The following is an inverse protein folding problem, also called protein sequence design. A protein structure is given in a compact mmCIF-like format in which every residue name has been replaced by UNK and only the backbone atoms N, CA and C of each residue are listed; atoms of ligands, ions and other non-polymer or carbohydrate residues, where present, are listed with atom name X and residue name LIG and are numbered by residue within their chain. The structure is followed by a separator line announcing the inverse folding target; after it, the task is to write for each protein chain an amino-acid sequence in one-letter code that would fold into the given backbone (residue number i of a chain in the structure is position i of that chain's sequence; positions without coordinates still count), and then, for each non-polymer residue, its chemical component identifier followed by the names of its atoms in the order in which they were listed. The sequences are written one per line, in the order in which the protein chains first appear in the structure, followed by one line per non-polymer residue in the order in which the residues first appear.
data_IF_357589629788
#
_entry.id   IF_357589629788
#
_cell.length_a   1.000
_cell.length_b   1.000
_cell.length_c   1.000
_cell.angle_alpha   90.00
_cell.angle_beta   90.00
_cell.angle_gamma   90.00
#
_symmetry.space_group_name_H-M   'P 1'
#
loop_
_entity.id
_entity.type
_entity.pdbx_description
1 polymer ?
#
# COMPACT_ATOMS: atom_id res chain seq x y z
N UNK A 1 22.14 1.29 7.77
CA UNK A 1 21.62 2.84 7.06
C UNK A 1 22.79 3.12 5.79
N UNK A 2 23.72 3.38 6.45
CA UNK A 2 24.76 4.52 5.46
C UNK A 2 25.20 3.55 4.01
N UNK A 3 24.85 2.58 3.81
CA UNK A 3 24.53 1.93 2.32
C UNK A 3 23.70 2.42 1.96
N UNK A 4 22.44 2.05 2.67
CA UNK A 4 21.06 2.35 1.39
C UNK A 4 20.84 3.92 1.60
N UNK A 5 21.47 4.95 2.24
CA UNK A 5 21.28 5.95 1.76
C UNK A 5 22.38 6.58 0.76
N UNK A 6 23.45 5.77 0.89
CA UNK A 6 24.34 6.02 -0.67
C UNK A 6 23.64 5.15 -1.83
N UNK A 7 23.21 4.19 -1.87
CA UNK A 7 21.96 3.71 -2.68
C UNK A 7 21.46 4.28 -2.85
N UNK A 8 20.80 4.60 -2.55
CA UNK A 8 19.45 6.21 -2.83
C UNK A 8 20.40 7.13 -3.54
N UNK A 9 21.44 8.29 -2.89
CA UNK A 9 21.92 9.04 -3.27
C UNK A 9 22.03 8.99 -4.75
N UNK A 10 23.04 8.00 -5.54
CA UNK A 10 23.16 7.41 -6.78
C UNK A 10 22.18 7.23 -7.05
N UNK A 11 21.04 6.15 -6.76
CA UNK A 11 19.94 6.41 -7.51
C UNK A 11 18.89 7.44 -8.04
N UNK A 12 19.39 8.66 -7.06
CA UNK A 12 18.37 9.96 -7.45
C UNK A 12 19.62 11.00 -7.35
N UNK A 13 20.59 10.25 -8.18
CA UNK A 13 21.72 11.57 -8.70
C UNK A 13 22.29 12.85 -8.21
N UNK A 14 21.59 12.66 -6.56
CA UNK A 14 22.34 13.35 -5.50
C UNK A 14 23.39 13.33 -4.94
N UNK A 15 24.29 13.74 -4.51
CA UNK A 15 25.76 14.06 -3.36
C UNK A 15 24.42 14.27 -1.98
N UNK A 16 24.59 13.60 -0.83
CA UNK A 16 24.50 13.34 -0.06
C UNK A 16 25.74 12.68 1.20
N UNK A 17 26.29 13.82 2.08
CA UNK A 17 27.07 13.41 2.62
C UNK A 17 27.05 12.80 3.80
N UNK A 18 25.87 12.35 4.07
CA UNK A 18 25.47 11.48 5.33
C UNK A 18 24.39 11.95 5.97
N UNK A 19 24.19 11.58 6.89
CA UNK A 19 23.34 11.43 8.16
C UNK A 19 23.34 11.63 9.49
N UNK A 20 22.71 13.08 9.65
CA UNK A 20 22.78 14.05 10.82
C UNK A 20 22.29 12.41 12.38
N UNK A 21 23.30 13.34 13.21
CA UNK A 21 23.05 12.32 14.56
C UNK A 21 21.64 12.21 15.19
N UNK A 22 21.34 12.93 14.93
CA UNK A 22 19.57 13.86 15.79
C UNK A 22 18.70 12.29 14.74
N UNK A 23 19.08 12.37 13.61
CA UNK A 23 18.23 11.49 12.45
C UNK A 23 19.02 9.99 12.74
N UNK A 24 19.95 9.64 13.03
CA UNK A 24 20.52 8.62 13.59
C UNK A 24 19.57 8.26 14.44
N UNK A 25 19.61 8.92 15.76
CA UNK A 25 18.68 8.75 16.80
C UNK A 25 17.03 8.16 16.45
N UNK A 26 16.34 9.30 15.95
CA UNK A 26 15.32 9.01 15.82
C UNK A 26 15.16 7.45 14.83
N UNK A 27 15.83 7.31 14.00
CA UNK A 27 15.76 5.69 13.15
C UNK A 27 15.93 4.78 13.87
N UNK A 28 17.08 4.92 15.09
CA UNK A 28 17.50 4.18 15.54
C UNK A 28 16.81 3.75 16.79
N UNK A 29 15.44 4.61 17.49
CA UNK A 29 14.95 4.41 18.47
C UNK A 29 13.54 4.24 17.64
N UNK A 30 12.96 3.95 16.85
CA UNK A 30 12.22 3.79 15.89
C UNK A 30 11.92 1.84 15.67
N UNK A 31 10.60 1.33 16.36
CA UNK A 31 10.02 -0.68 16.09
C UNK A 31 10.66 -0.98 14.44
N UNK A 32 10.21 -0.16 13.40
CA UNK A 32 9.52 -0.54 12.24
C UNK A 32 9.42 -1.82 12.27
N UNK A 33 7.74 -1.63 12.22
CA UNK A 33 6.60 -2.55 12.29
C UNK A 33 6.44 -3.23 10.95
N UNK A 34 6.83 -2.73 9.69
CA UNK A 34 6.90 -3.29 8.83
C UNK A 34 8.15 -3.69 7.89
N UNK A 35 9.85 -3.72 8.57
CA UNK A 35 10.71 -4.62 8.17
C UNK A 35 11.52 -3.24 7.63
N UNK A 36 12.67 -3.93 7.04
CA UNK A 36 13.92 -3.27 6.80
C UNK A 36 13.62 -2.22 5.44
N UNK A 37 12.43 -2.75 4.45
CA UNK A 37 11.64 -2.58 3.37
C UNK A 37 10.81 -0.38 4.19
N UNK A 38 10.26 -0.74 5.36
CA UNK A 38 10.02 0.74 5.83
C UNK A 38 11.25 1.33 5.93
N UNK A 39 11.93 1.24 6.90
CA UNK A 39 13.74 2.01 6.76
C UNK A 39 13.86 2.24 5.65
N UNK A 40 14.12 1.12 4.42
CA UNK A 40 14.87 2.09 3.12
C UNK A 40 13.52 2.84 2.73
N UNK A 41 12.31 2.62 2.67
CA UNK A 41 11.57 3.99 1.69
C UNK A 41 11.44 5.03 2.57
N UNK A 42 11.75 5.14 3.81
CA UNK A 42 11.84 6.03 4.84
C UNK A 42 13.10 7.10 4.27
N UNK A 43 14.26 6.22 3.93
CA UNK A 43 15.71 6.89 4.06
C UNK A 43 15.48 7.64 2.40
N UNK A 44 15.09 6.66 1.41
CA UNK A 44 15.22 7.45 0.13
C UNK A 44 14.20 8.54 0.04
N UNK A 45 12.89 8.67 0.80
CA UNK A 45 12.15 9.76 0.79
C UNK A 45 13.24 10.87 1.29
N UNK A 46 13.98 10.62 2.62
CA UNK A 46 14.89 11.64 3.32
C UNK A 46 15.75 11.98 2.40
N UNK A 47 16.58 11.03 1.31
CA UNK A 47 17.17 11.47 0.29
C UNK A 47 17.03 12.74 -0.49
N UNK A 48 15.69 12.05 -1.07
CA UNK A 48 15.02 13.23 -2.21
C UNK A 48 14.65 14.40 -1.75
N UNK A 49 14.58 14.23 -0.19
CA UNK A 49 13.92 16.21 0.74
C UNK A 49 15.60 16.54 0.57
N UNK A 50 16.89 15.98 0.91
CA UNK A 50 17.84 16.42 1.28
C UNK A 50 18.25 17.61 0.07
N UNK A 51 18.58 18.27 0.12
CA UNK A 51 19.69 19.51 -0.26
C UNK A 51 20.64 18.14 -0.91
N UNK A 52 21.14 19.20 -2.43
CA UNK A 52 22.27 18.61 -2.71
C UNK A 52 23.36 18.90 -1.65
N UNK A 53 24.81 17.86 -2.19
CA UNK A 53 25.69 18.30 -0.84
C UNK A 53 25.42 18.21 0.53
N UNK A 54 24.09 17.79 0.81
CA UNK A 54 24.10 18.46 2.20
C UNK A 54 23.92 16.76 3.02
N UNK A 55 23.16 17.08 4.48
CA UNK A 55 23.35 15.82 5.58
C UNK A 55 21.57 15.50 5.73
N UNK A 56 21.21 14.56 5.84
CA UNK A 56 20.22 13.78 6.16
C UNK A 56 19.55 14.65 7.39
N UNK A 57 19.10 15.24 7.53
CA UNK A 57 18.26 15.59 8.84
C UNK A 57 16.94 15.42 9.54
N UNK A 58 16.59 15.55 10.62
CA UNK A 58 15.42 14.80 11.24
C UNK A 58 14.40 15.06 10.64
N UNK A 59 14.03 16.08 10.02
CA UNK A 59 13.24 17.08 9.26
C UNK A 59 12.98 16.52 8.11
N UNK A 60 13.86 15.38 7.22
CA UNK A 60 13.69 15.08 6.32
C UNK A 60 12.85 13.11 6.41
N UNK A 61 13.28 13.03 7.81
CA UNK A 61 12.31 12.24 7.98
C UNK A 61 11.03 11.77 8.59
N UNK A 62 9.88 12.21 7.72
CA UNK A 62 8.41 12.73 7.73
C UNK A 62 7.56 12.11 8.73
N UNK A 63 8.01 10.14 8.38
CA UNK A 63 6.78 9.45 9.07
C UNK A 63 7.33 9.49 10.94
N UNK A 64 8.74 10.09 10.85
CA UNK A 64 9.88 10.01 12.70
C UNK A 64 9.13 11.32 13.21
N UNK A 65 9.42 12.40 12.50
CA UNK A 65 8.55 13.81 12.97
C UNK A 65 7.35 13.66 13.23
N UNK A 66 6.48 13.08 12.17
CA UNK A 66 5.01 12.93 12.87
C UNK A 66 4.87 12.29 14.19
N UNK A 67 5.48 10.96 14.37
CA UNK A 67 5.49 10.36 15.44
C UNK A 67 6.35 11.03 16.50
N UNK A 68 7.18 11.60 16.55
CA UNK A 68 7.72 12.48 17.62
C UNK A 68 6.92 13.34 17.82
N UNK A 69 6.25 14.27 17.08
CA UNK A 69 5.63 16.01 17.32
C UNK A 69 4.14 15.33 18.46
N UNK A 70 3.56 13.84 17.54
CA UNK A 70 2.61 13.41 18.59
C UNK A 70 2.95 12.98 19.93
N UNK A 71 3.61 12.39 20.34
CA UNK A 71 4.60 12.32 21.35
C UNK A 71 4.78 13.24 22.60
N UNK A 72 5.28 14.26 21.95
CA UNK A 72 5.09 15.69 22.52
C UNK A 72 4.21 16.67 22.87
N UNK A 73 3.14 16.37 21.73
CA UNK A 73 1.71 17.04 21.63
C UNK A 73 0.93 16.67 23.31
N UNK A 74 1.02 17.93 24.53
CA UNK A 74 0.07 17.73 25.56
C UNK A 74 -1.32 16.65 24.37
N UNK A 75 -1.72 16.07 25.21
CA UNK A 75 -2.93 14.60 24.94
C UNK A 75 -4.41 15.71 24.55
N UNK A 76 -4.62 16.43 23.81
CA UNK A 76 -5.97 16.81 23.69
C UNK A 76 -7.00 15.28 24.11
N UNK A 77 -7.69 15.79 24.74
CA UNK A 77 -8.64 14.64 25.39
C UNK A 77 -9.17 14.16 23.86
N UNK A 78 -8.53 12.96 23.64
CA UNK A 78 -8.75 12.48 22.21
C UNK A 78 -10.45 12.25 22.68
N UNK A 79 -11.41 12.68 21.32
CA UNK A 79 -12.38 12.05 20.89
C UNK A 79 -12.24 10.63 20.01
N UNK A 80 -12.58 9.51 20.64
CA UNK A 80 -12.07 8.40 20.29
C UNK A 80 -11.96 8.27 18.68
N UNK A 81 -10.92 8.54 18.01
CA UNK A 81 -10.23 8.19 16.24
C UNK A 81 -10.75 6.55 16.74
N UNK A 82 -11.62 5.75 16.96
CA UNK A 82 -11.80 4.46 16.72
C UNK A 82 -10.71 3.89 15.64
N UNK A 83 -9.56 3.30 16.18
CA UNK A 83 -8.30 2.59 15.08
C UNK A 83 -9.37 1.69 15.55
N UNK A 84 -9.94 0.68 13.66
CA UNK A 84 -10.06 -0.58 14.12
C UNK A 84 -9.43 -1.29 13.92
N UNK A 85 -9.81 -2.34 15.16
CA UNK A 85 -8.61 -3.79 15.17
C UNK A 85 -8.91 -4.48 14.08
N UNK A 86 -7.62 -4.79 13.76
CA UNK A 86 -7.59 -5.84 12.39
C UNK A 86 -8.88 -6.98 13.01
N UNK A 87 -10.48 -6.47 12.48
CA UNK A 87 -11.32 -7.34 12.66
C UNK A 87 -11.49 -8.32 11.58
N UNK A 88 -10.86 -9.46 11.89
CA UNK A 88 -11.37 -10.45 10.60
C UNK A 88 -13.03 -10.29 11.07
N UNK A 89 -13.54 -10.20 9.65
CA UNK A 89 -14.52 -9.86 9.34
C UNK A 89 -15.31 -8.24 9.49
N UNK A 90 -14.94 -7.65 8.25
CA UNK A 90 -15.61 -6.36 8.14
C UNK A 90 -17.34 -6.61 7.26
N UNK A 91 -18.19 -6.56 9.01
CA UNK A 91 -19.17 -6.72 8.49
C UNK A 91 -19.63 -5.34 7.50
N UNK A 92 -19.90 -5.67 6.62
CA UNK A 92 -20.66 -4.80 5.36
C UNK A 92 -22.15 -3.70 5.89
N UNK A 93 -21.49 -2.78 6.88
CA UNK A 93 -22.25 -1.65 6.88
C UNK A 93 -22.20 -0.91 5.81
N UNK A 94 -23.15 -1.03 4.86
CA UNK A 94 -23.15 -0.69 3.18
C UNK A 94 -23.53 1.05 3.64
N UNK A 95 -23.09 1.91 3.34
CA UNK A 95 -23.47 3.50 2.87
C UNK A 95 -23.81 3.66 1.60
N UNK A 96 -25.11 4.30 1.70
CA UNK A 96 -25.27 4.61 -0.36
C UNK A 96 -24.31 4.86 -1.08
N UNK A 97 -23.43 5.16 -1.25
CA UNK A 97 -21.94 5.37 -2.10
C UNK A 97 -21.39 3.93 -2.53
N UNK A 98 -21.11 3.42 -1.30
CA UNK A 98 -19.96 2.09 -1.13
C UNK A 98 -21.30 0.86 -1.86
N UNK A 99 -22.44 1.24 -1.60
CA UNK A 99 -23.67 0.07 -2.86
C UNK A 99 -23.45 0.89 -4.23
N UNK A 100 -23.62 1.73 -4.85
CA UNK A 100 -23.35 2.73 -6.05
C UNK A 100 -22.08 1.98 -6.53
N UNK A 101 -20.70 2.08 -5.92
CA UNK A 101 -19.95 1.79 -6.51
C UNK A 101 -19.90 -0.01 -6.57
N UNK A 102 -20.40 -0.59 -5.59
CA UNK A 102 -20.48 -2.17 -5.80
C UNK A 102 -21.46 -3.06 -6.97
N UNK A 103 -22.28 -1.76 -7.37
CA UNK A 103 -23.50 -2.07 -8.42
C UNK A 103 -22.61 -1.84 -9.96
N UNK A 104 -21.85 -0.65 -10.01
CA UNK A 104 -21.10 -0.40 -11.22
C UNK A 104 -19.85 -1.48 -11.14
N UNK A 105 -19.06 -2.00 -10.36
CA UNK A 105 -18.02 -3.08 -9.99
C UNK A 105 -19.09 -4.37 -10.63
N UNK A 106 -19.64 -4.71 -10.25
CA UNK A 106 -20.83 -5.90 -10.77
C UNK A 106 -20.84 -5.96 -11.97
N UNK A 107 -21.65 -4.77 -12.81
CA UNK A 107 -22.16 -4.51 -13.94
C UNK A 107 -20.75 -5.04 -14.86
N UNK A 108 -19.49 -3.91 -14.44
CA UNK A 108 -18.20 -3.86 -14.96
C UNK A 108 -17.70 -5.48 -15.23
N UNK A 109 -17.81 -5.93 -14.15
CA UNK A 109 -17.32 -7.98 -14.28
C UNK A 109 -17.81 -8.37 -14.84
N UNK A 110 -18.95 -8.67 -14.31
CA UNK A 110 -19.80 -9.46 -15.31
C UNK A 110 -19.92 -9.24 -16.87
N UNK A 111 -19.71 -7.83 -17.43
CA UNK A 111 -19.15 -7.78 -18.94
C UNK A 111 -18.05 -7.98 -19.19
N UNK A 112 -16.96 -8.03 -18.95
CA UNK A 112 -15.86 -8.19 -18.91
C UNK A 112 -15.75 -9.91 -18.53
N UNK A 113 -16.34 -10.66 -17.99
CA UNK A 113 -16.60 -12.19 -17.97
C UNK A 113 -17.11 -12.27 -18.94
N UNK A 114 -18.36 -11.73 -19.53
CA UNK A 114 -19.54 -12.47 -20.62
C UNK A 114 -18.51 -12.14 -22.03
N UNK A 115 -18.25 -10.99 -22.26
CA UNK A 115 -17.28 -10.83 -23.83
C UNK A 115 -15.52 -11.49 -23.45
N UNK A 116 -15.17 -12.38 -22.77
CA UNK A 116 -14.33 -13.53 -22.53
C UNK A 116 -14.75 -14.73 -22.46
N UNK A 117 -15.69 -15.19 -22.33
CA UNK A 117 -15.90 -16.31 -22.25
C UNK A 117 -15.63 -16.90 -20.95
N UNK A 118 -15.32 -16.20 -19.84
CA UNK A 118 -15.26 -16.34 -18.17
C UNK A 118 -13.91 -16.17 -18.27
N UNK A 119 -13.06 -16.36 -19.47
CA UNK A 119 -11.21 -16.10 -19.23
C UNK A 119 -10.90 -15.00 -18.22
N UNK A 120 -10.85 -15.34 -16.99
CA UNK A 120 -10.27 -14.21 -15.67
C UNK A 120 -9.41 -13.80 -15.94
N UNK A 121 -7.91 -14.08 -16.67
CA UNK A 121 -7.07 -13.10 -17.30
C UNK A 121 -6.98 -12.44 -18.63
N UNK A 122 -8.10 -12.83 -19.11
CA UNK A 122 -9.11 -11.59 -20.31
C UNK A 122 -9.71 -10.28 -19.64
N UNK A 123 -10.34 -10.90 -18.90
CA UNK A 123 -11.68 -9.84 -17.99
C UNK A 123 -10.61 -9.26 -17.37
N UNK A 124 -9.45 -9.52 -16.15
CA UNK A 124 -8.90 -8.49 -15.59
C UNK A 124 -7.97 -7.47 -16.77
N UNK A 125 -7.53 -7.65 -17.84
CA UNK A 125 -6.96 -7.13 -18.96
C UNK A 125 -7.96 -6.22 -19.59
N UNK A 126 -9.44 -6.49 -19.47
CA UNK A 126 -10.25 -5.29 -20.33
C UNK A 126 -10.47 -4.15 -19.22
N UNK A 127 -10.83 -4.80 -17.97
CA UNK A 127 -10.70 -4.12 -16.85
C UNK A 127 -9.15 -3.16 -16.39
N UNK A 128 -8.30 -3.27 -16.81
CA UNK A 128 -7.04 -2.54 -16.46
C UNK A 128 -6.96 -2.86 -14.77
N UNK A 129 -7.31 -4.28 -14.61
CA UNK A 129 -6.98 -4.64 -13.16
C UNK A 129 -5.68 -5.72 -13.54
N UNK A 130 -4.78 -6.53 -12.03
CA UNK A 130 -4.49 -7.35 -11.87
C UNK A 130 -5.74 -8.56 -11.73
N UNK A 131 -5.20 -9.55 -12.65
CA UNK A 131 -5.59 -11.03 -12.12
C UNK A 131 -5.97 -11.29 -11.03
N UNK A 132 -5.33 -11.54 -9.93
CA UNK A 132 -5.54 -11.47 -8.57
C UNK A 132 -6.66 -10.29 -8.00
N UNK A 133 -6.42 -9.56 -8.54
CA UNK A 133 -7.24 -7.92 -7.87
C UNK A 133 -8.71 -8.70 -8.29
N UNK A 134 -8.88 -9.13 -10.02
CA UNK A 134 -10.26 -9.93 -10.50
C UNK A 134 -10.52 -10.75 -9.50
N UNK A 135 -10.17 -11.44 -9.19
CA UNK A 135 -10.35 -12.94 -8.58
C UNK A 135 -10.83 -12.13 -6.88
N UNK A 136 -10.30 -11.39 -6.25
CA UNK A 136 -10.45 -10.33 -5.10
C UNK A 136 -11.78 -10.02 -5.08
N UNK A 137 -11.93 -9.43 -6.12
CA UNK A 137 -13.67 -8.52 -6.67
C UNK A 137 -14.31 -9.31 -6.99
N UNK A 138 -14.02 -10.52 -7.31
CA UNK A 138 -15.74 -11.40 -8.06
C UNK A 138 -15.85 -12.30 -6.22
N UNK A 139 -14.89 -12.47 -5.45
CA UNK A 139 -15.20 -13.09 -4.15
C UNK A 139 -15.91 -11.87 -3.38
N UNK A 140 -15.63 -10.48 -3.45
CA UNK A 140 -16.05 -9.76 -2.25
C UNK A 140 -17.87 -9.25 -3.18
N UNK A 141 -17.77 -9.71 -4.56
CA UNK A 141 -19.25 -9.20 -5.24
C UNK A 141 -19.87 -10.77 -4.77
N UNK A 142 -19.25 -11.90 -4.48
CA UNK A 142 -20.21 -13.45 -4.74
C UNK A 142 -20.47 -13.87 -6.33
N UNK A 143 -19.61 -13.56 -6.73
CA UNK A 143 -19.41 -13.86 -8.01
C UNK A 143 -18.71 -15.24 -8.35
N UNK A 144 -17.87 -15.32 -7.19
CA UNK A 144 -16.99 -16.63 -6.92
C UNK A 144 -17.50 -18.23 -7.78
N UNK A 145 -18.68 -18.12 -7.90
CA UNK A 145 -19.11 -19.79 -8.06
C UNK A 145 -19.40 -19.78 -9.87
N UNK A 146 -18.99 -19.34 -10.71
CA UNK A 146 -18.68 -19.90 -12.16
C UNK A 146 -17.53 -19.52 -12.86
N UNK A 147 -16.69 -20.96 -12.47
CA UNK A 147 -15.28 -20.67 -13.92
C UNK A 147 -14.31 -22.07 -13.42
N UNK A 148 -15.09 -23.25 -12.14
CA UNK A 148 -14.11 -24.52 -12.70
C UNK A 148 -15.11 -25.45 -12.90
N UNK A 149 -15.60 -25.82 -13.82
CA UNK A 149 -16.30 -26.87 -14.75
C UNK A 149 -15.37 -27.23 -16.31
N UNK A 150 -14.65 -27.34 -16.07
CA UNK A 150 -13.68 -28.56 -16.35
C UNK A 150 -13.34 -28.37 -18.10
N UNK A 151 -12.05 -28.06 -18.36
CA UNK A 151 -11.81 -28.22 -19.88
C UNK A 151 -11.28 -29.82 -19.84
N UNK A 152 -12.20 -30.94 -20.14
CA UNK A 152 -11.20 -32.00 -20.98
C UNK A 152 -10.68 -31.83 -22.16
N UNK A 153 -9.31 -31.97 -22.03
CA UNK A 153 -8.03 -32.46 -23.09
C UNK A 153 -8.21 -34.13 -23.01
N UNK A 154 -8.30 -34.41 -24.47
CA UNK A 154 -7.71 -35.39 -25.15
C UNK A 154 -8.72 -36.86 -25.13
N UNK A 155 -8.19 -37.29 -25.99
CA UNK A 155 -8.62 -38.69 -26.60
C UNK A 155 -10.61 -38.31 -27.49
N UNK A 156 -10.71 -38.45 -28.85
CA UNK A 156 -9.66 -39.36 -29.79
C UNK A 156 -10.02 -38.58 -30.85
#
# INVERSE_FOLDING_TARGET
MRAIVQKAAEEEGKDVRGVNRRALDLLAGHDWPGNVRELENELRRAVLLCPDGGLVQAEHLGRLRWAAERATAEPEPEAPIAVPEPERAVTDTAGPLRDRVRELEREAAADALRRTGGNKTRAAEILGITRPGLIQMLRRLGLDGTGDRRHPRDAE
#
